data_IF_058092897683
#
_entry.id   IF_058092897683
#
_cell.length_a   1.000
_cell.length_b   1.000
_cell.length_c   1.000
_cell.angle_alpha   90.00
_cell.angle_beta   90.00
_cell.angle_gamma   90.00
#
_symmetry.space_group_name_H-M   'P 1'
#
loop_
_entity.id
_entity.type
_entity.pdbx_description
1 polymer ?
#
# COMPACT_ATOMS: atom_id res chain seq x y z
N UNK A 1 49.49 7.29 -11.45
CA UNK A 1 48.87 7.50 -11.72
C UNK A 1 48.05 6.73 -11.90
N UNK A 2 47.49 5.81 -10.97
CA UNK A 2 46.62 4.63 -11.25
C UNK A 2 45.77 4.92 -12.12
N UNK A 3 45.40 4.72 -13.20
CA UNK A 3 44.30 4.36 -14.21
C UNK A 3 42.79 4.16 -13.46
N UNK A 4 42.21 4.19 -13.02
CA UNK A 4 40.63 3.73 -12.40
C UNK A 4 40.15 3.49 -13.62
N UNK A 5 39.86 2.60 -14.20
CA UNK A 5 39.15 1.80 -15.19
C UNK A 5 37.78 1.67 -14.78
N UNK A 6 36.56 2.81 -15.40
CA UNK A 6 35.46 2.71 -14.89
C UNK A 6 34.78 1.39 -15.08
N UNK A 7 33.54 0.75 -13.90
CA UNK A 7 33.37 -0.27 -14.57
C UNK A 7 32.64 -0.64 -15.52
N UNK A 8 31.86 -1.42 -16.55
CA UNK A 8 31.47 -1.96 -17.35
C UNK A 8 30.10 -1.84 -17.26
N UNK A 9 29.22 -1.56 -17.74
CA UNK A 9 27.57 -1.40 -17.13
C UNK A 9 27.14 -2.74 -16.19
N UNK A 10 27.72 -3.82 -17.19
CA UNK A 10 27.48 -5.24 -16.71
C UNK A 10 28.08 -5.08 -15.27
N UNK A 11 29.14 -4.50 -15.02
CA UNK A 11 29.70 -4.63 -13.72
C UNK A 11 28.88 -3.82 -12.35
N UNK A 12 28.30 -2.54 -13.53
CA UNK A 12 27.66 -1.56 -12.32
C UNK A 12 26.30 -2.56 -11.93
N UNK A 13 25.09 -2.77 -12.13
CA UNK A 13 23.84 -3.43 -12.40
C UNK A 13 24.32 -4.65 -11.59
N UNK A 14 25.04 -5.37 -11.59
CA UNK A 14 25.41 -6.46 -11.07
C UNK A 14 25.53 -6.71 -9.33
N UNK A 15 26.74 -5.33 -9.56
CA UNK A 15 27.23 -4.55 -7.89
C UNK A 15 25.44 -4.21 -7.68
N UNK A 16 24.94 -3.51 -8.27
CA UNK A 16 24.33 -2.83 -7.65
C UNK A 16 23.02 -3.65 -7.25
N UNK A 17 22.55 -4.96 -8.19
CA UNK A 17 21.66 -6.26 -7.78
C UNK A 17 22.12 -6.58 -6.35
N UNK A 18 23.31 -6.75 -6.15
CA UNK A 18 24.43 -7.47 -4.79
C UNK A 18 24.06 -6.68 -3.64
N UNK A 19 24.10 -5.24 -3.87
CA UNK A 19 24.22 -4.47 -3.21
C UNK A 19 22.49 -4.30 -2.46
N UNK A 20 21.77 -4.06 -3.48
CA UNK A 20 20.17 -3.99 -3.43
C UNK A 20 19.60 -5.72 -2.35
N UNK A 21 19.86 -6.53 -2.90
CA UNK A 21 20.26 -8.56 -2.25
C UNK A 21 20.42 -8.48 -0.27
N UNK A 22 21.22 -7.74 -0.09
CA UNK A 22 22.56 -7.49 0.74
C UNK A 22 21.77 -6.11 1.44
N UNK A 23 21.60 -5.41 1.00
CA UNK A 23 20.63 -4.76 1.59
C UNK A 23 18.91 -4.80 2.34
N UNK A 24 18.16 -5.31 1.61
CA UNK A 24 16.82 -6.14 2.05
C UNK A 24 17.01 -7.14 2.66
N UNK A 25 17.98 -8.34 2.99
CA UNK A 25 18.60 -9.28 4.04
C UNK A 25 18.55 -8.30 5.32
N UNK A 26 19.93 -7.42 5.03
CA UNK A 26 19.94 -6.64 6.56
C UNK A 26 18.62 -5.65 6.53
N UNK A 27 17.70 -5.38 5.95
CA UNK A 27 16.67 -4.76 6.69
C UNK A 27 15.58 -5.65 7.61
N UNK A 28 16.07 -6.91 7.46
CA UNK A 28 14.76 -8.12 7.42
C UNK A 28 14.18 -8.29 6.75
N UNK A 29 13.72 -7.74 5.70
CA UNK A 29 12.81 -8.73 4.62
C UNK A 29 13.13 -9.80 4.82
N UNK A 30 12.27 -11.00 4.88
CA UNK A 30 11.81 -12.39 4.61
C UNK A 30 11.16 -12.63 3.37
N UNK A 31 10.09 -11.34 2.87
CA UNK A 31 9.08 -11.39 1.38
C UNK A 31 9.79 -10.28 0.70
N UNK A 32 10.40 -10.48 -0.84
CA UNK A 32 10.12 -9.08 -1.56
C UNK A 32 9.25 -9.70 -2.63
N UNK A 33 8.22 -8.52 -2.87
CA UNK A 33 7.06 -8.55 -3.61
C UNK A 33 7.11 -7.82 -4.84
N UNK A 34 7.42 -8.39 -5.95
CA UNK A 34 7.69 -8.05 -7.26
C UNK A 34 6.74 -7.53 -7.90
N UNK A 35 6.73 -6.78 -8.64
CA UNK A 35 5.33 -6.00 -9.96
C UNK A 35 5.55 -6.70 -11.00
N UNK A 36 4.98 -7.27 -11.97
CA UNK A 36 5.17 -7.74 -13.04
C UNK A 36 5.20 -6.49 -14.05
N UNK A 37 3.85 -6.32 -14.42
CA UNK A 37 3.97 -5.17 -15.78
C UNK A 37 4.43 -3.99 -15.22
N UNK A 38 5.50 -3.50 -16.52
CA UNK A 38 6.20 -1.94 -16.15
C UNK A 38 6.99 -2.28 -15.07
N UNK A 39 7.23 -3.24 -14.30
CA UNK A 39 7.76 -3.28 -13.25
C UNK A 39 9.31 -4.15 -13.42
N UNK A 40 8.74 -5.90 -13.15
CA UNK A 40 9.69 -6.46 -13.70
C UNK A 40 9.55 -6.55 -15.06
N UNK A 41 9.14 -6.81 -16.39
CA UNK A 41 9.12 -6.35 -17.85
C UNK A 41 8.70 -5.17 -17.93
N UNK A 42 9.51 -4.74 -18.74
CA UNK A 42 9.62 -3.21 -19.50
C UNK A 42 8.44 -2.69 -20.04
N UNK A 43 7.55 -3.19 -20.14
CA UNK A 43 6.00 -3.12 -20.89
C UNK A 43 5.21 -2.99 -19.84
N UNK A 44 3.66 -2.73 -20.76
CA UNK A 44 2.85 -2.75 -19.69
C UNK A 44 1.54 -3.46 -20.38
N UNK A 45 1.39 -5.18 -20.34
CA UNK A 45 0.59 -6.19 -20.78
C UNK A 45 -0.42 -5.57 -20.69
N UNK A 46 -1.05 -4.89 -20.03
CA UNK A 46 -2.45 -4.49 -19.57
C UNK A 46 -3.68 -5.88 -19.48
N UNK A 47 -2.32 -6.85 -18.68
CA UNK A 47 -3.34 -7.74 -17.75
C UNK A 47 -3.63 -9.58 -19.01
N UNK A 48 -3.68 -8.99 -20.67
CA UNK A 48 -3.75 -9.69 -21.66
C UNK A 48 -2.36 -9.57 -22.63
N UNK A 49 -1.36 -10.06 -22.30
CA UNK A 49 -0.89 -10.55 -23.33
C UNK A 49 -0.73 -11.62 -24.13
N UNK A 50 -0.95 -11.17 -25.55
CA UNK A 50 -1.77 -12.06 -26.57
C UNK A 50 -0.25 -12.60 -27.36
N UNK A 51 0.67 -12.26 -27.15
CA UNK A 51 1.98 -13.35 -27.68
C UNK A 51 2.42 -14.00 -26.71
N UNK A 52 3.30 -15.11 -27.28
CA UNK A 52 4.20 -16.15 -26.49
C UNK A 52 4.84 -15.78 -25.60
N UNK A 53 4.98 -16.55 -24.65
CA UNK A 53 6.13 -16.43 -23.25
C UNK A 53 7.60 -15.87 -24.05
N UNK A 54 8.00 -16.83 -25.38
CA UNK A 54 9.29 -16.56 -25.30
C UNK A 54 9.60 -14.65 -25.89
N UNK A 55 8.76 -14.46 -26.12
CA UNK A 55 8.42 -12.99 -26.63
C UNK A 55 8.54 -11.82 -25.46
N UNK A 56 7.90 -12.26 -24.55
CA UNK A 56 7.52 -11.78 -23.15
C UNK A 56 8.68 -11.56 -22.26
N UNK A 57 9.53 -12.89 -22.53
CA UNK A 57 10.52 -12.97 -21.97
C UNK A 57 11.69 -12.23 -22.36
N UNK A 58 11.49 -11.41 -23.72
CA UNK A 58 12.94 -10.26 -24.24
C UNK A 58 12.48 -8.86 -23.15
N UNK A 59 11.54 -8.62 -22.64
CA UNK A 59 10.97 -7.74 -22.09
C UNK A 59 11.43 -7.42 -20.52
N UNK A 60 11.46 -8.80 -20.28
CA UNK A 60 12.23 -8.74 -18.82
C UNK A 60 13.30 -8.02 -18.13
N UNK A 61 13.44 -7.47 -17.46
CA UNK A 61 14.55 -6.26 -17.34
C UNK A 61 15.64 -7.15 -16.63
N UNK A 62 16.56 -6.97 -17.37
CA UNK A 62 18.12 -7.54 -16.67
C UNK A 62 18.30 -7.35 -15.18
N UNK A 63 18.62 -6.18 -14.50
CA UNK A 63 18.07 -6.16 -13.35
C UNK A 63 17.65 -6.93 -12.54
N UNK A 64 16.73 -7.36 -12.74
CA UNK A 64 15.51 -8.36 -11.90
C UNK A 64 16.04 -9.46 -12.32
N UNK A 65 17.00 -10.26 -13.57
CA UNK A 65 17.31 -11.61 -13.83
C UNK A 65 18.66 -11.56 -12.62
N UNK A 66 19.67 -10.34 -12.56
CA UNK A 66 20.59 -10.10 -11.25
C UNK A 66 20.28 -10.52 -10.05
N UNK A 67 19.15 -9.75 -9.65
CA UNK A 67 18.78 -9.64 -8.41
C UNK A 67 17.98 -11.12 -7.33
N UNK A 68 17.05 -11.55 -8.94
CA UNK A 68 16.12 -12.37 -8.03
C UNK A 68 16.66 -13.96 -7.58
N UNK A 69 17.89 -14.41 -8.40
CA UNK A 69 18.80 -15.21 -7.92
C UNK A 69 19.58 -14.98 -6.41
N UNK A 70 20.21 -13.80 -6.47
CA UNK A 70 20.77 -13.15 -5.19
C UNK A 70 19.75 -12.90 -4.09
N UNK A 71 18.51 -12.64 -4.20
CA UNK A 71 17.93 -12.94 -3.34
C UNK A 71 17.37 -14.63 -2.55
N UNK A 72 17.11 -15.42 -3.51
CA UNK A 72 17.27 -16.56 -3.22
C UNK A 72 18.64 -17.47 -2.29
N UNK A 73 19.74 -17.02 -2.85
CA UNK A 73 21.00 -17.14 -2.10
C UNK A 73 21.25 -16.85 -1.16
N UNK A 74 20.26 -15.70 -0.73
CA UNK A 74 20.56 -15.02 0.61
C UNK A 74 18.89 -15.28 1.87
N UNK A 75 18.30 -16.45 1.36
CA UNK A 75 16.93 -16.37 1.68
C UNK A 75 16.16 -15.78 2.22
N UNK A 76 15.95 -14.76 1.23
CA UNK A 76 15.22 -13.80 1.09
C UNK A 76 13.83 -14.50 -0.04
N UNK A 77 12.75 -14.70 0.50
CA UNK A 77 11.71 -15.37 -0.66
C UNK A 77 11.33 -14.13 -1.59
N UNK A 78 11.14 -14.38 -2.71
CA UNK A 78 10.73 -13.74 -3.78
C UNK A 78 8.99 -13.78 -4.37
N UNK A 79 8.23 -13.15 -4.21
CA UNK A 79 6.76 -13.48 -5.04
C UNK A 79 6.86 -12.33 -6.40
N UNK A 80 6.29 -12.89 -7.40
CA UNK A 80 6.04 -12.02 -8.49
C UNK A 80 4.24 -11.77 -7.85
N UNK A 81 3.68 -10.56 -7.68
CA UNK A 81 2.76 -10.26 -7.38
C UNK A 81 1.83 -9.45 -8.65
N UNK A 82 1.09 -9.67 -9.24
CA UNK A 82 0.18 -9.09 -10.39
C UNK A 82 -1.32 -9.20 -10.15
N UNK A 83 -1.48 -7.77 -11.40
CA UNK A 83 -3.21 -8.09 -11.22
C UNK A 83 -3.50 -8.45 -12.99
N UNK A 84 -2.38 -9.46 -13.30
CA UNK A 84 -2.79 -10.08 -14.49
C UNK A 84 -3.28 -11.36 -14.17
N UNK A 85 -4.44 -11.71 -14.30
CA UNK A 85 -4.51 -13.53 -14.52
C UNK A 85 -4.01 -14.34 -15.11
N UNK A 86 -3.10 -13.99 -16.19
CA UNK A 86 -2.09 -14.74 -16.99
C UNK A 86 -1.20 -15.81 -16.15
N UNK A 87 -1.54 -15.94 -15.36
CA UNK A 87 -0.56 -17.46 -14.14
C UNK A 87 0.68 -18.00 -15.02
N UNK A 88 -0.39 -18.90 -15.54
CA UNK A 88 0.50 -19.64 -16.42
C UNK A 88 1.25 -19.28 -17.29
N UNK A 89 1.40 -17.86 -18.28
CA UNK A 89 2.02 -17.23 -18.80
C UNK A 89 3.22 -16.71 -18.76
N UNK A 90 2.97 -16.05 -16.82
CA UNK A 90 4.00 -15.70 -16.04
C UNK A 90 5.23 -16.29 -16.06
N UNK A 91 4.77 -18.12 -15.42
CA UNK A 91 5.60 -19.12 -14.90
C UNK A 91 6.32 -19.23 -16.01
N UNK A 92 5.90 -19.61 -17.28
CA UNK A 92 6.65 -19.80 -18.65
C UNK A 92 7.70 -18.74 -18.61
N UNK A 93 7.11 -17.54 -18.51
CA UNK A 93 8.74 -16.27 -18.53
C UNK A 93 9.17 -16.65 -18.19
N UNK A 94 9.38 -16.96 -16.41
CA UNK A 94 10.01 -17.19 -15.26
C UNK A 94 10.70 -18.64 -15.33
N UNK A 95 10.28 -19.71 -16.32
CA UNK A 95 11.50 -20.81 -16.23
C UNK A 95 11.90 -20.54 -17.89
N UNK A 96 11.85 -19.82 -18.56
CA UNK A 96 12.43 -19.01 -19.45
C UNK A 96 13.86 -18.18 -18.99
N UNK A 97 13.50 -17.62 -17.75
CA UNK A 97 14.60 -16.90 -17.21
C UNK A 97 15.48 -17.02 -16.17
N UNK A 98 15.04 -18.06 -15.49
CA UNK A 98 15.48 -18.54 -14.53
C UNK A 98 15.93 -20.35 -14.28
N UNK A 99 16.94 -20.63 -13.50
CA UNK A 99 16.91 -22.05 -13.15
C UNK A 99 15.79 -22.57 -12.53
N UNK A 100 15.85 -23.77 -12.85
CA UNK A 100 14.23 -24.62 -12.41
C UNK A 100 14.68 -24.39 -10.86
N UNK A 101 15.92 -24.40 -10.02
CA UNK A 101 16.32 -24.50 -8.69
C UNK A 101 15.58 -22.78 -7.78
N UNK A 102 15.50 -21.98 -8.86
CA UNK A 102 15.38 -20.53 -8.69
C UNK A 102 13.97 -20.56 -8.39
N UNK A 103 12.94 -20.92 -9.76
CA UNK A 103 11.87 -21.05 -9.97
C UNK A 103 10.75 -22.06 -9.17
N UNK A 104 11.17 -22.83 -8.67
CA UNK A 104 10.64 -23.54 -7.36
C UNK A 104 10.78 -22.60 -6.23
N UNK A 105 11.77 -21.43 -6.05
CA UNK A 105 11.49 -20.84 -4.68
C UNK A 105 10.21 -19.78 -5.04
N UNK A 106 9.97 -19.25 -6.35
CA UNK A 106 9.42 -18.05 -6.75
C UNK A 106 7.93 -18.64 -6.38
N UNK A 107 7.13 -17.68 -5.62
CA UNK A 107 5.58 -17.26 -5.62
C UNK A 107 5.22 -16.50 -6.78
N UNK A 108 4.26 -17.29 -7.44
CA UNK A 108 3.37 -15.86 -8.35
C UNK A 108 2.04 -16.17 -7.98
N UNK A 109 1.39 -15.07 -7.80
CA UNK A 109 0.58 -14.45 -7.43
C UNK A 109 -0.15 -13.43 -8.08
N UNK A 110 -0.96 -14.41 -9.40
CA UNK A 110 -2.23 -13.15 -10.23
C UNK A 110 -3.76 -12.87 -10.14
N UNK A 111 -4.24 -12.68 -10.40
CA UNK A 111 -5.68 -12.26 -10.39
C UNK A 111 -6.82 -13.76 -11.29
N UNK A 112 -5.80 -14.67 -11.37
CA UNK A 112 -6.22 -16.26 -12.17
C UNK A 112 -7.49 -16.68 -11.05
N UNK A 113 -8.44 -16.15 -10.42
CA UNK A 113 -8.72 -16.67 -8.99
C UNK A 113 -8.44 -18.26 -8.80
N UNK A 114 -7.54 -18.63 -8.57
CA UNK A 114 -7.18 -20.05 -8.04
C UNK A 114 -7.10 -20.16 -7.06
N UNK A 115 -6.88 -18.71 -5.91
CA UNK A 115 -6.45 -18.63 -4.70
C UNK A 115 -7.26 -17.73 -4.06
N UNK A 116 -8.12 -18.04 -3.13
CA UNK A 116 -8.54 -16.85 -2.13
C UNK A 116 -8.18 -16.38 -0.59
N UNK A 117 -8.52 -15.50 -0.25
CA UNK A 117 -7.96 -15.26 1.49
C UNK A 117 -9.22 -15.36 1.96
N UNK A 118 -9.36 -15.48 3.92
CA UNK A 118 -10.51 -15.16 3.89
C UNK A 118 -9.68 -14.25 5.62
N UNK A 119 -10.97 -14.01 6.30
CA UNK A 119 -10.48 -12.21 7.00
C UNK A 119 -9.35 -12.90 8.16
N UNK A 120 -9.59 -14.34 8.50
CA UNK A 120 -8.78 -15.35 9.47
C UNK A 120 -7.44 -14.98 9.09
N UNK A 121 -7.38 -15.39 8.06
CA UNK A 121 -5.81 -15.83 7.19
C UNK A 121 -4.89 -14.52 7.37
N UNK A 122 -5.31 -13.33 7.53
CA UNK A 122 -4.72 -11.74 7.29
C UNK A 122 -4.08 -11.56 9.04
N UNK A 123 -4.24 -12.69 9.73
CA UNK A 123 -3.74 -12.38 11.35
C UNK A 123 -2.33 -11.63 11.35
N UNK A 124 -1.53 -12.53 10.99
CA UNK A 124 -0.01 -12.14 10.38
C UNK A 124 0.64 -11.03 9.84
N UNK A 125 -0.56 -10.32 9.18
CA UNK A 125 -0.55 -8.47 8.56
C UNK A 125 -1.30 -7.60 9.33
N UNK A 126 -1.84 -8.08 10.93
CA UNK A 126 -2.16 -6.90 10.88
C UNK A 126 -0.88 -6.33 11.64
N UNK A 127 -1.43 -4.79 11.98
CA UNK A 127 -2.86 -3.76 11.63
C UNK A 127 -2.35 -3.11 10.16
N UNK A 128 -3.62 -3.86 9.48
CA UNK A 128 -4.32 -3.36 8.40
C UNK A 128 -5.21 -1.96 8.13
N UNK A 129 -4.62 -0.65 9.04
CA UNK A 129 -5.52 0.26 9.45
C UNK A 129 -5.73 1.27 8.88
N UNK A 130 -5.84 1.22 7.18
CA UNK A 130 -6.76 2.23 6.55
C UNK A 130 -7.22 1.49 5.49
N UNK A 131 -7.47 0.36 5.53
CA UNK A 131 -8.04 -0.74 4.23
C UNK A 131 -9.82 -0.45 4.77
N UNK A 132 -10.54 -0.22 5.46
CA UNK A 132 -11.82 -0.17 5.90
C UNK A 132 -12.55 -1.63 6.00
N UNK A 133 -11.95 -2.69 6.51
CA UNK A 133 -12.38 -3.50 5.70
C UNK A 133 -11.68 -4.62 4.70
N UNK A 134 -11.47 -3.16 3.14
CA UNK A 134 -11.03 -3.61 1.85
C UNK A 134 -9.78 -4.16 1.56
N UNK A 135 -8.84 -4.69 2.67
CA UNK A 135 -7.77 -5.64 2.29
C UNK A 135 -7.62 -6.26 1.63
N UNK A 136 -9.00 -7.32 1.56
CA UNK A 136 -9.11 -8.33 0.64
C UNK A 136 -9.36 -7.83 -0.73
N UNK A 137 -9.84 -6.64 -1.16
CA UNK A 137 -10.10 -5.85 -2.15
C UNK A 137 -9.18 -6.11 -3.40
N UNK A 138 -9.14 -7.06 -4.47
CA UNK A 138 -8.02 -7.61 -5.26
C UNK A 138 -7.86 -6.21 -6.73
N UNK A 139 -8.59 -5.41 -5.94
CA UNK A 139 -8.32 -3.99 -6.90
C UNK A 139 -6.63 -3.03 -6.24
N UNK A 140 -6.38 -3.66 -4.99
CA UNK A 140 -4.97 -3.79 -4.64
C UNK A 140 -4.33 -4.67 -4.30
N UNK A 141 -2.74 -4.42 -4.24
CA UNK A 141 -1.82 -5.65 -4.13
C UNK A 141 -1.67 -6.07 -2.70
N UNK A 142 -2.54 -5.68 -1.49
CA UNK A 142 -2.46 -6.23 -0.17
C UNK A 142 -2.56 -7.74 -0.41
N UNK A 143 -4.24 -8.00 -0.91
CA UNK A 143 -4.49 -9.81 -0.90
C UNK A 143 -3.80 -10.83 -1.65
N UNK A 144 -2.52 -10.32 -2.55
CA UNK A 144 -1.45 -10.97 -3.64
C UNK A 144 -0.73 -10.95 -2.37
N UNK A 145 -0.15 -9.80 -1.60
CA UNK A 145 1.27 -10.34 -1.02
C UNK A 145 0.92 -10.70 0.18
N UNK A 146 -0.20 -10.94 1.10
CA UNK A 146 -0.55 -11.89 2.26
C UNK A 146 -1.00 -13.11 1.63
N UNK A 147 -1.48 -13.84 0.37
CA UNK A 147 -1.71 -14.59 0.02
C UNK A 147 -0.18 -15.45 -0.35
N UNK A 148 0.55 -14.59 -1.03
CA UNK A 148 2.31 -15.21 -1.22
C UNK A 148 2.98 -15.27 -0.07
N UNK A 149 3.12 -14.22 0.76
CA UNK A 149 3.24 -14.95 2.45
C UNK A 149 2.90 -16.54 3.26
N UNK A 150 1.69 -16.65 2.61
CA UNK A 150 0.49 -17.35 3.62
C UNK A 150 1.23 -18.68 2.94
N UNK A 151 1.40 -18.61 1.24
CA UNK A 151 2.53 -19.60 0.46
C UNK A 151 3.81 -19.67 1.22
N UNK A 152 4.55 -19.17 1.17
CA UNK A 152 6.02 -19.27 1.45
C UNK A 152 5.81 -19.59 3.28
N UNK A 153 5.09 -19.18 3.95
CA UNK A 153 4.86 -19.28 5.69
C UNK A 153 4.71 -21.02 5.64
N UNK A 154 3.58 -21.49 4.41
CA UNK A 154 3.48 -23.16 4.85
C UNK A 154 4.95 -24.08 4.30
N UNK A 155 5.58 -23.30 2.95
CA UNK A 155 7.01 -23.73 2.89
C UNK A 155 7.79 -23.99 4.01
N UNK A 156 8.12 -22.51 4.38
CA UNK A 156 9.45 -22.67 5.18
C UNK A 156 8.86 -22.63 6.99
N UNK A 157 8.05 -22.82 7.19
CA UNK A 157 7.31 -22.54 8.41
C UNK A 157 7.69 -21.46 9.55
N UNK A 158 8.16 -20.42 8.87
CA UNK A 158 8.14 -18.79 9.24
C UNK A 158 7.37 -18.41 8.96
N UNK A 159 6.52 -17.51 10.28
CA UNK A 159 5.86 -16.23 9.82
C UNK A 159 6.12 -15.38 9.34
N UNK A 160 5.47 -14.79 8.05
CA UNK A 160 5.55 -14.16 7.85
C UNK A 160 4.88 -12.37 7.74
N UNK A 161 5.24 -11.54 8.03
CA UNK A 161 4.14 -10.26 8.83
C UNK A 161 4.48 -9.18 7.91
N UNK A 162 4.03 -8.19 7.98
CA UNK A 162 4.22 -7.36 7.21
C UNK A 162 4.96 -6.58 7.12
N UNK A 163 5.65 -5.88 8.26
CA UNK A 163 6.84 -5.42 9.05
C UNK A 163 8.21 -6.47 8.11
N UNK A 164 8.09 -7.43 7.63
CA UNK A 164 8.98 -8.70 6.90
C UNK A 164 8.96 -8.19 5.34
N UNK A 165 7.71 -7.96 4.91
CA UNK A 165 7.19 -7.88 3.56
C UNK A 165 7.90 -6.57 2.38
N UNK A 166 8.56 -6.55 1.81
CA UNK A 166 8.87 -5.44 0.62
C UNK A 166 8.17 -5.68 -0.79
N UNK A 167 7.47 -4.70 -1.19
CA UNK A 167 6.87 -4.44 -1.96
C UNK A 167 7.50 -3.70 -3.35
N UNK A 168 7.97 -3.95 -4.26
CA UNK A 168 8.41 -3.17 -5.26
C UNK A 168 7.65 -3.19 -6.48
N UNK A 169 6.94 -1.73 -6.73
CA UNK A 169 5.94 -1.35 -8.03
C UNK A 169 6.31 -0.70 -8.38
N UNK A 170 5.92 0.02 -10.09
CA UNK A 170 6.06 1.21 -10.52
C UNK A 170 4.74 2.04 -10.45
N UNK A 171 3.66 1.64 -9.60
CA UNK A 171 2.20 2.15 -9.36
C UNK A 171 2.51 3.18 -7.59
N UNK A 172 3.13 4.38 -7.76
CA UNK A 172 2.61 4.72 -6.39
C UNK A 172 1.50 5.15 -5.84
N UNK A 173 0.46 4.48 -6.08
CA UNK A 173 -0.81 4.34 -5.12
C UNK A 173 -0.66 3.19 -4.47
N UNK A 174 -0.46 2.14 -5.54
CA UNK A 174 0.36 0.52 -4.50
C UNK A 174 1.22 0.87 -3.61
N UNK A 175 1.98 1.57 -4.43
CA UNK A 175 3.18 1.70 -2.92
C UNK A 175 2.99 2.33 -1.51
N UNK A 176 1.94 3.54 -2.26
CA UNK A 176 1.17 3.96 -1.03
C UNK A 176 0.39 3.17 0.36
N UNK A 177 -0.61 2.27 -0.40
CA UNK A 177 -1.27 1.28 0.39
C UNK A 177 -0.44 0.24 1.01
N UNK A 178 0.29 -0.19 0.07
CA UNK A 178 1.78 -1.05 0.96
C UNK A 178 2.04 -0.50 2.32
N UNK A 179 2.30 0.90 1.90
CA UNK A 179 3.24 1.56 3.40
C UNK A 179 1.95 1.64 4.42
N UNK A 180 1.00 2.40 3.86
CA UNK A 180 0.12 2.63 4.61
C UNK A 180 -0.86 1.35 5.35
N UNK A 181 -0.52 0.01 4.94
CA UNK A 181 -0.61 -1.49 5.25
C UNK A 181 1.06 -1.97 6.44
N UNK A 182 1.82 -0.91 6.32
CA UNK A 182 2.66 -1.35 7.27
C UNK A 182 3.98 -2.16 6.56
N UNK A 183 3.95 -2.46 5.10
CA UNK A 183 4.39 -3.33 4.07
C UNK A 183 5.27 -2.10 3.64
N UNK A 184 6.48 -2.47 3.66
CA UNK A 184 8.07 -1.56 2.52
C UNK A 184 7.74 -1.09 1.77
N UNK A 185 7.04 -0.74 1.10
CA UNK A 185 6.68 0.10 -0.38
C UNK A 185 8.03 0.49 -1.11
N UNK A 186 8.58 0.09 -1.98
CA UNK A 186 9.41 0.49 -3.16
C UNK A 186 9.30 0.88 -4.49
N UNK A 187 9.45 2.04 -4.54
CA UNK A 187 8.73 2.76 -5.69
C UNK A 187 9.82 2.24 -7.02
N UNK A 188 9.83 1.71 -8.10
CA UNK A 188 10.03 1.40 -8.66
C UNK A 188 9.96 2.36 -10.16
N UNK A 189 11.04 3.43 -10.90
CA UNK A 189 11.09 4.21 -11.77
C UNK A 189 10.74 3.56 -13.35
N UNK A 190 10.27 3.25 -13.91
CA UNK A 190 10.39 2.67 -15.10
C UNK A 190 11.56 3.45 -16.20
N UNK A 191 11.69 4.76 -16.01
CA UNK A 191 11.74 5.10 -16.84
C UNK A 191 13.16 5.63 -16.57
N UNK A 192 13.06 5.83 -15.07
CA UNK A 192 14.78 5.51 -14.45
C UNK A 192 15.95 4.56 -15.16
N UNK A 193 16.84 5.75 -15.81
CA UNK A 193 18.23 5.01 -16.09
C UNK A 193 19.28 4.41 -15.43
N UNK A 194 18.87 5.35 -13.92
CA UNK A 194 20.19 5.32 -13.22
C UNK A 194 19.72 4.26 -12.00
N UNK A 195 20.10 2.51 -11.91
CA UNK A 195 19.52 1.89 -10.94
C UNK A 195 20.28 2.44 -9.55
N UNK A 196 21.25 2.78 -9.75
CA UNK A 196 21.76 3.56 -7.95
C UNK A 196 20.73 4.60 -7.60
N UNK A 197 19.56 4.99 -7.99
CA UNK A 197 18.58 5.90 -7.18
C UNK A 197 17.77 4.82 -6.69
N UNK A 198 17.74 3.46 -7.43
CA UNK A 198 16.36 2.48 -6.74
C UNK A 198 17.68 2.16 -5.84
N UNK A 199 18.78 1.85 -5.80
CA UNK A 199 19.82 0.67 -4.52
C UNK A 199 19.14 2.19 -3.53
N UNK A 200 19.55 3.27 -3.08
CA UNK A 200 19.67 4.47 -2.70
C UNK A 200 18.47 4.33 -2.12
N UNK A 201 16.87 4.12 -2.41
CA UNK A 201 15.80 3.90 -2.09
C UNK A 201 15.81 3.01 -1.02
N UNK A 202 16.63 1.46 -1.09
CA UNK A 202 16.77 0.66 -0.81
C UNK A 202 17.28 1.12 0.97
N UNK A 203 18.87 1.56 0.33
CA UNK A 203 19.72 1.67 1.38
C UNK A 203 19.08 2.77 2.50
N UNK A 204 18.17 3.76 2.21
CA UNK A 204 17.26 4.39 2.97
C UNK A 204 16.67 3.76 3.98
N UNK A 205 15.71 2.48 3.40
CA UNK A 205 15.67 1.78 4.65
C UNK A 205 16.26 1.10 5.79
N UNK A 206 17.69 1.50 6.16
CA UNK A 206 18.09 1.26 6.76
C UNK A 206 17.96 2.30 7.73
N UNK A 207 17.83 3.82 7.42
CA UNK A 207 18.32 5.08 8.43
C UNK A 207 17.08 4.99 9.14
N UNK A 208 17.62 4.91 10.40
CA UNK A 208 16.26 5.16 11.25
C UNK A 208 16.03 6.20 11.36
N UNK A 209 14.51 6.98 11.04
CA UNK A 209 14.52 8.45 10.66
C UNK A 209 15.28 9.20 11.92
N UNK A 210 16.06 9.92 12.18
CA UNK A 210 16.66 10.53 13.15
C UNK A 210 15.50 11.23 13.97
N UNK A 211 15.17 10.81 14.98
CA UNK A 211 14.06 11.43 15.93
C UNK A 211 14.42 12.88 16.43
N UNK A 212 13.17 13.96 15.41
CA UNK A 212 13.44 15.01 15.58
C UNK A 212 13.09 15.27 16.96
N UNK A 213 14.23 15.41 17.81
CA UNK A 213 14.00 16.28 18.85
C UNK A 213 13.10 17.37 18.77
N UNK A 214 11.74 17.25 20.06
CA UNK A 214 10.86 18.13 19.69
C UNK A 214 11.28 19.83 19.91
N UNK A 215 11.01 20.32 18.68
CA UNK A 215 11.86 21.79 18.51
C UNK A 215 10.53 22.64 19.45
N UNK A 216 11.07 23.44 20.67
CA UNK A 216 10.10 24.14 21.29
C UNK A 216 9.48 25.06 20.43
N UNK A 217 8.08 25.15 20.51
CA UNK A 217 7.52 25.69 19.74
C UNK A 217 6.97 27.19 20.10
N UNK A 218 7.95 27.88 19.59
CA UNK A 218 8.44 29.34 19.50
C UNK A 218 6.52 29.92 19.01
N UNK A 219 6.03 30.31 19.69
CA UNK A 219 4.91 31.01 19.28
C UNK A 219 5.44 32.17 19.27
N UNK A 220 4.12 32.72 18.10
CA UNK A 220 4.73 34.20 17.68
C UNK A 220 4.14 35.20 18.58
N UNK A 221 5.46 35.90 18.97
CA UNK A 221 5.23 37.14 20.19
C UNK A 221 4.93 38.42 19.37
N UNK A 222 3.84 38.89 19.46
CA UNK A 222 2.91 39.94 18.35
C UNK A 222 3.94 41.37 18.69
N UNK A 223 4.50 41.72 17.90
CA UNK A 223 5.88 42.55 17.48
C UNK A 223 4.52 43.60 18.05
N UNK A 224 5.30 44.81 19.07
CA UNK A 224 4.74 46.06 19.55
C UNK A 224 4.81 46.61 17.87
N UNK A 225 3.74 47.32 17.53
CA UNK A 225 3.81 48.83 16.60
C UNK A 225 4.23 50.05 17.01
N UNK A 226 4.92 50.45 16.73
CA UNK A 226 6.33 51.73 16.65
C UNK A 226 5.26 52.59 15.02
N UNK A 227 5.01 53.78 15.64
CA UNK A 227 4.42 54.30 14.26
C UNK A 227 5.17 55.63 13.74
N UNK A 228 4.44 56.55 13.13
CA UNK A 228 4.27 57.30 12.10
C UNK A 228 4.83 57.14 10.72
N UNK A 229 3.40 58.31 10.10
CA UNK A 229 3.49 58.35 8.39
C UNK A 229 2.84 58.99 8.10
N UNK A 230 2.39 60.09 8.52
CA UNK A 230 1.30 60.30 7.96
C UNK A 230 0.82 60.64 6.55
N UNK A 231 -0.16 60.38 6.22
CA UNK A 231 -0.87 61.19 5.35
C UNK A 231 -2.40 61.52 5.08
N UNK A 232 -2.59 62.66 4.27
CA UNK A 232 -4.04 63.66 4.90
C UNK A 232 -5.31 63.20 3.90
N UNK A 233 -6.08 63.60 5.18
CA UNK A 233 -7.33 63.68 4.91
C UNK A 233 -8.24 64.69 3.45
N UNK A 234 -8.75 64.47 2.19
CA UNK A 234 -9.25 65.30 1.58
C UNK A 234 -10.79 65.09 1.46
N UNK A 235 -11.66 66.14 2.39
CA UNK A 235 -13.08 65.60 1.67
C UNK A 235 -13.27 66.59 0.50
N UNK A 236 -14.10 65.76 -0.48
CA UNK A 236 -15.32 66.28 -1.02
C UNK A 236 -16.72 65.77 -1.04
N UNK A 237 -17.69 66.84 -1.53
CA UNK A 237 -19.48 66.70 -0.87
C UNK A 237 -20.34 66.15 -2.26
N UNK A 238 -21.15 65.76 -1.08
CA UNK A 238 -23.09 66.10 -1.99
C UNK A 238 -23.18 65.61 -3.44
N UNK A 239 -24.31 64.26 -3.35
CA UNK A 239 -25.65 64.36 -4.21
C UNK A 239 -26.48 63.87 -3.94
N UNK A 240 -27.47 64.54 -3.82
CA UNK A 240 -29.32 64.64 -2.99
C UNK A 240 -30.20 63.26 -3.47
N UNK A 241 -30.88 63.19 -2.27
CA UNK A 241 -32.41 62.33 -2.49
C UNK A 241 -32.84 60.83 -3.79
N UNK A 242 -33.37 60.26 -3.47
CA UNK A 242 -35.10 60.85 -2.83
C UNK A 242 -35.73 59.50 -1.90
N UNK A 243 -36.33 59.50 -1.59
CA UNK A 243 -37.57 58.68 -0.35
C UNK A 243 -38.41 58.10 -0.97
N UNK A 244 -38.89 57.05 -0.22
CA UNK A 244 -40.14 56.72 0.36
C UNK A 244 -40.59 55.53 0.80
N UNK A 245 -41.16 54.87 2.21
CA UNK A 245 -42.07 55.35 2.64
C UNK A 245 -42.60 54.55 3.97
N UNK A 246 -42.67 54.94 5.63
CA UNK A 246 -43.50 54.15 6.23
C UNK A 246 -43.62 52.88 6.76
N UNK A 247 -43.60 52.36 7.95
CA UNK A 247 -43.90 53.40 9.37
C UNK A 247 -43.78 52.28 10.30
N UNK A 248 -44.31 52.50 11.74
CA UNK A 248 -44.93 53.47 13.05
C UNK A 248 -44.09 52.59 13.97
N UNK A 249 -43.38 53.57 14.95
CA UNK A 249 -43.82 54.12 15.98
C UNK A 249 -43.84 53.03 17.34
N UNK A 250 -43.85 53.64 18.67
CA UNK A 250 -43.81 54.97 19.61
C UNK A 250 -43.10 54.21 21.01
N UNK A 251 -42.39 54.96 21.38
CA UNK A 251 -42.32 56.11 22.94
C UNK A 251 -43.45 55.39 23.97
N UNK A 252 -42.95 54.72 25.79
CA UNK A 252 -42.19 56.21 26.25
C UNK A 252 -42.43 55.19 27.53
N UNK A 253 -41.45 55.92 28.38
CA UNK A 253 -41.87 56.12 29.49
C UNK A 253 -41.57 55.94 31.04
N UNK A 254 -40.93 55.67 32.34
CA UNK A 254 -40.43 55.63 33.52
C UNK A 254 -41.61 55.85 34.61
N UNK A 255 -41.10 55.49 35.76
CA UNK A 255 -42.21 55.69 36.95
C UNK A 255 -43.05 55.08 37.55
N UNK A 256 -43.63 54.71 38.67
CA UNK A 256 -42.44 55.01 39.96
C UNK A 256 -43.14 53.72 41.26
N UNK A 257 -42.15 53.67 42.39
CA UNK A 257 -42.19 52.49 43.52
C UNK A 257 -43.76 52.53 44.18
N UNK A 258 -43.70 52.52 45.43
CA UNK A 258 -43.14 51.70 46.47
C UNK A 258 -44.17 50.18 47.41
N UNK A 259 -43.15 49.80 48.66
CA UNK A 259 -43.23 49.30 49.27
C UNK A 259 -42.44 48.45 50.07
N UNK A 260 -42.42 48.47 51.24
CA UNK A 260 -41.30 47.65 52.43
C UNK A 260 -41.78 46.33 52.49
N UNK A 261 -40.84 45.46 53.41
CA UNK A 261 -39.84 45.92 54.31
C UNK A 261 -39.07 44.42 54.93
N UNK A 262 -38.32 44.24 55.71
CA UNK A 262 -37.94 43.66 56.62
C UNK A 262 -36.88 42.39 56.49
N UNK A 263 -35.66 41.89 57.01
CA UNK A 263 -35.27 40.80 56.95
C UNK A 263 -33.78 40.38 56.96
N UNK A 264 -32.82 40.91 57.67
CA UNK A 264 -31.71 40.00 58.05
C UNK A 264 -31.70 38.68 58.71
N UNK A 265 -30.77 38.07 58.60
CA UNK A 265 -29.52 37.89 57.86
C UNK A 265 -28.83 36.21 57.73
N UNK A 266 -27.79 36.49 57.03
CA UNK A 266 -26.81 35.72 56.94
C UNK A 266 -27.02 34.00 56.31
N UNK A 267 -26.02 33.68 54.95
CA UNK A 267 -26.07 32.25 55.22
C UNK A 267 -24.69 32.56 53.56
N UNK A 268 -23.29 32.11 53.99
CA UNK A 268 -22.21 32.10 53.06
C UNK A 268 -21.98 30.44 52.89
N UNK A 269 -22.31 30.32 51.33
CA UNK A 269 -22.45 28.96 50.51
C UNK A 269 -21.05 28.86 50.25
N UNK A 270 -19.69 28.37 50.78
CA UNK A 270 -18.58 28.36 50.23
C UNK A 270 -18.91 27.24 48.96
N UNK A 271 -18.01 27.88 47.93
CA UNK A 271 -18.15 27.48 46.80
C UNK A 271 -16.92 26.01 46.96
N UNK A 272 -16.97 24.54 46.98
CA UNK A 272 -15.53 24.26 47.28
C UNK A 272 -15.09 23.92 45.73
N UNK A 273 -13.90 24.44 45.80
CA UNK A 273 -13.28 24.05 44.49
C UNK A 273 -12.74 22.65 44.45
N UNK A 274 -12.77 22.05 43.32
CA UNK A 274 -12.19 20.21 43.58
C UNK A 274 -10.95 20.72 43.27
N UNK A 275 -10.24 19.94 43.84
CA UNK A 275 -8.52 19.93 43.87
C UNK A 275 -8.25 19.15 42.72
N UNK A 276 -6.73 19.62 41.97
CA UNK A 276 -6.37 19.16 40.82
C UNK A 276 -6.41 17.44 40.84
N UNK A 277 -6.87 16.98 40.02
CA UNK A 277 -6.39 15.34 39.56
C UNK A 277 -5.10 15.88 38.89
N UNK A 278 -4.16 14.63 39.38
CA UNK A 278 -3.18 14.35 39.03
C UNK A 278 -2.86 14.48 37.50
N UNK A 279 -2.32 14.63 36.51
CA UNK A 279 -2.12 13.86 35.42
C UNK A 279 -1.14 12.28 35.25
N UNK A 280 -2.04 11.34 35.29
CA UNK A 280 -1.21 10.37 34.98
C UNK A 280 -1.01 10.38 33.45
N UNK A 281 0.53 10.75 33.55
CA UNK A 281 0.92 10.53 32.07
C UNK A 281 1.11 8.92 31.43
N UNK A 282 0.08 8.69 30.88
CA UNK A 282 -0.08 7.36 29.93
C UNK A 282 0.53 7.66 28.76
N UNK A 283 1.97 7.12 28.49
CA UNK A 283 2.91 7.33 27.43
C UNK A 283 2.35 5.90 26.68
N UNK A 284 1.21 5.96 26.08
CA UNK A 284 1.36 4.97 25.05
C UNK A 284 1.07 6.03 23.88
N UNK A 285 1.94 5.98 22.88
CA UNK A 285 2.17 6.07 21.62
C UNK A 285 1.07 5.83 20.44
N UNK A 286 -0.14 6.72 20.69
CA UNK A 286 -1.35 6.36 20.25
C UNK A 286 -1.27 7.56 19.07
N UNK A 287 -0.85 6.50 17.84
CA UNK A 287 -0.39 7.40 16.48
C UNK A 287 -1.51 8.78 16.58
N UNK A 288 -0.10 10.08 15.96
CA UNK A 288 -0.95 11.56 15.98
C UNK A 288 -1.79 11.73 14.83
N UNK A 289 -3.14 12.01 15.14
CA UNK A 289 -4.70 12.41 14.46
C UNK A 289 -3.84 13.11 13.31
N UNK A 290 -3.87 12.82 12.09
CA UNK A 290 -3.76 13.22 10.81
C UNK A 290 -4.06 14.57 10.46
N UNK A 291 -3.44 15.69 9.90
CA UNK A 291 -4.04 16.57 9.28
C UNK A 291 -5.74 16.76 8.70
N UNK A 292 -6.54 17.67 8.89
CA UNK A 292 -7.79 17.20 8.17
C UNK A 292 -8.06 17.16 6.34
N UNK A 293 -6.30 17.46 5.67
CA UNK A 293 -6.53 17.68 4.63
C UNK A 293 -5.95 16.63 3.71
N UNK A 294 -5.51 15.47 4.47
CA UNK A 294 -5.13 14.47 4.09
C UNK A 294 -6.64 13.12 3.71
N UNK A 295 -7.79 13.67 5.05
CA UNK A 295 -9.24 12.89 4.82
C UNK A 295 -9.73 13.66 3.61
N UNK A 296 -9.79 14.42 3.23
CA UNK A 296 -10.79 15.09 1.99
C UNK A 296 -10.33 14.29 0.80
N UNK A 297 -8.91 14.21 0.38
CA UNK A 297 -8.36 13.68 -0.56
C UNK A 297 -8.44 12.60 -0.52
N UNK A 298 -9.01 11.37 -0.23
CA UNK A 298 -9.36 10.00 -0.23
C UNK A 298 -11.25 10.33 -0.05
N UNK A 299 -11.76 11.30 0.20
CA UNK A 299 -13.18 11.29 0.29
C UNK A 299 -13.53 11.83 -1.42
N UNK A 300 -12.49 12.52 -2.16
CA UNK A 300 -12.66 12.82 -3.24
C UNK A 300 -12.10 11.71 -4.51
N UNK A 301 -11.33 10.96 -4.17
CA UNK A 301 -11.25 10.15 -5.19
C UNK A 301 -11.86 8.66 -5.05
N UNK A 302 -12.64 8.66 -3.61
CA UNK A 302 -14.05 7.48 -3.52
C UNK A 302 -15.60 8.13 -4.06
N UNK A 303 -14.75 9.28 -4.21
CA UNK A 303 -16.66 9.79 -4.90
C UNK A 303 -16.03 10.11 -6.62
N UNK A 304 -14.65 10.10 -7.27
CA UNK A 304 -14.65 10.24 -8.67
C UNK A 304 -14.51 8.65 -8.92
N UNK A 305 -14.50 7.86 -8.20
CA UNK A 305 -14.39 6.07 -8.68
C UNK A 305 -15.80 5.73 -8.83
N UNK A 306 -16.55 6.32 -8.15
CA UNK A 306 -17.86 5.82 -7.59
C UNK A 306 -19.15 6.30 -8.88
N UNK A 307 -18.81 7.64 -9.39
CA UNK A 307 -19.26 8.70 -10.09
C UNK A 307 -18.63 7.78 -12.07
N UNK A 308 -17.46 6.59 -11.83
CA UNK A 308 -16.98 6.41 -13.32
C UNK A 308 -17.44 4.86 -12.96
N UNK A 309 -17.69 4.41 -12.88
CA UNK A 309 -18.93 3.22 -12.40
C UNK A 309 -19.98 3.20 -13.81
N UNK A 310 -20.45 2.51 -15.13
CA UNK A 310 -21.16 2.86 -15.50
C UNK A 310 -22.69 1.86 -14.81
N UNK A 311 -23.49 2.54 -15.12
CA UNK A 311 -24.64 1.78 -14.55
C UNK A 311 -25.15 0.65 -15.27
N UNK A 312 -25.02 -0.59 -14.34
CA UNK A 312 -25.73 -1.64 -15.45
C UNK A 312 -26.94 -1.72 -15.28
N UNK A 313 -27.71 -1.91 -16.02
CA UNK A 313 -28.98 -1.81 -16.04
C UNK A 313 -29.93 -3.63 -16.36
N UNK A 314 -29.71 -3.98 -14.31
CA UNK A 314 -29.94 -5.32 -14.26
C UNK A 314 -31.73 -5.43 -15.02
N UNK A 315 -31.40 -6.53 -16.73
CA UNK A 315 -32.65 -7.08 -17.42
C UNK A 315 -31.25 -8.36 -17.95
N UNK A 316 -31.37 -9.46 -17.32
CA UNK A 316 -30.90 -10.88 -18.20
C UNK A 316 -31.31 -11.96 -17.42
N UNK A 317 -32.86 -12.07 -17.43
CA UNK A 317 -33.66 -13.55 -17.84
C UNK A 317 -32.66 -14.54 -18.38
N UNK A 318 -32.26 -15.54 -17.54
CA UNK A 318 -31.70 -16.96 -18.63
C UNK A 318 -32.20 -17.57 -17.34
N UNK A 319 -32.77 -18.68 -18.57
CA UNK A 319 -33.50 -19.69 -17.84
C UNK A 319 -32.44 -20.76 -17.42
N UNK A 320 -32.80 -21.25 -16.10
CA UNK A 320 -32.08 -23.05 -15.75
C UNK A 320 -32.25 -23.90 -17.02
N UNK A 321 -31.80 -24.89 -17.36
CA UNK A 321 -32.25 -26.04 -18.07
C UNK A 321 -31.43 -27.28 -16.67
N UNK A 322 -32.33 -28.27 -16.35
CA UNK A 322 -32.55 -29.21 -15.23
C UNK A 322 -31.54 -30.33 -15.72
N UNK A 323 -30.21 -30.46 -14.74
CA UNK A 323 -29.21 -31.86 -15.62
C UNK A 323 -29.73 -32.83 -14.24
N UNK A 324 -30.04 -34.24 -15.19
CA UNK A 324 -30.58 -35.18 -14.60
C UNK A 324 -29.25 -36.11 -13.19
N UNK A 325 -29.79 -36.38 -12.22
CA UNK A 325 -28.81 -36.94 -11.31
C UNK A 325 -29.48 -38.36 -11.67
N UNK A 326 -29.41 -39.42 -11.92
CA UNK A 326 -28.51 -40.64 -10.88
C UNK A 326 -27.02 -41.75 -11.74
N UNK A 327 -26.92 -42.52 -10.36
CA UNK A 327 -25.80 -43.28 -10.18
C UNK A 327 -25.25 -44.65 -11.26
N UNK A 328 -24.88 -45.10 -11.95
CA UNK A 328 -24.91 -46.35 -12.63
C UNK A 328 -23.70 -47.05 -12.46
N UNK A 329 -24.05 -48.19 -11.10
CA UNK A 329 -23.25 -49.05 -10.32
C UNK A 329 -22.51 -50.08 -11.38
N UNK A 330 -21.25 -49.82 -10.51
CA UNK A 330 -19.78 -50.73 -11.26
C UNK A 330 -20.20 -52.61 -11.12
N UNK A 331 -20.46 -53.17 -11.90
CA UNK A 331 -19.90 -54.98 -12.37
C UNK A 331 -18.31 -55.17 -12.93
N UNK A 332 -17.81 -55.97 -11.75
CA UNK A 332 -16.74 -56.49 -12.28
C UNK A 332 -16.63 -57.73 -13.02
N UNK A 333 -15.33 -58.04 -13.67
CA UNK A 333 -14.99 -58.90 -14.34
C UNK A 333 -13.74 -59.09 -13.57
N UNK A 334 -13.11 -60.27 -14.11
CA UNK A 334 -11.70 -61.12 -13.52
C UNK A 334 -10.90 -61.50 -14.25
N UNK A 335 -9.84 -61.84 -14.27
CA UNK A 335 -8.91 -62.31 -15.38
C UNK A 335 -8.62 -61.28 -16.40
N UNK A 336 -7.27 -61.53 -17.12
CA UNK A 336 -6.18 -62.44 -17.10
C UNK A 336 -4.82 -61.78 -17.42
N UNK A 337 -3.38 -62.39 -16.71
CA UNK A 337 -2.35 -62.52 -16.74
C UNK A 337 -1.08 -61.95 -17.77
N UNK A 338 -0.40 -61.91 -17.78
CA UNK A 338 1.02 -62.03 -18.50
C UNK A 338 0.97 -60.35 -19.28
N UNK A 339 2.23 -59.95 -19.02
CA UNK A 339 3.62 -59.97 -19.39
C UNK A 339 4.80 -58.86 -18.73
N UNK A 340 5.61 -59.32 -17.78
CA UNK A 340 7.12 -58.62 -17.81
C UNK A 340 7.69 -58.32 -18.80
N UNK A 341 7.71 -56.60 -19.24
CA UNK A 341 8.55 -56.30 -20.10
C UNK A 341 9.84 -55.67 -19.24
N UNK A 342 10.85 -56.06 -18.89
CA UNK A 342 12.31 -55.26 -18.50
C UNK A 342 12.45 -54.65 -19.18
N UNK A 343 12.55 -53.15 -19.10
CA UNK A 343 13.54 -51.91 -19.81
C UNK A 343 14.91 -52.16 -19.45
N UNK A 344 15.42 -52.37 -19.98
CA UNK A 344 17.18 -52.57 -20.24
C UNK A 344 17.90 -51.32 -19.77
N UNK A 345 18.72 -50.36 -18.97
CA UNK A 345 19.34 -49.91 -19.19
C UNK A 345 20.73 -49.42 -19.78
N UNK A 346 21.00 -49.16 -21.04
CA UNK A 346 22.41 -49.10 -21.60
C UNK A 346 23.53 -48.03 -20.77
N UNK A 347 24.99 -48.70 -20.13
CA UNK A 347 25.18 -47.50 -19.82
C UNK A 347 26.01 -47.00 -20.89
N UNK A 348 26.10 -45.44 -20.33
CA UNK A 348 26.74 -44.16 -20.86
C UNK A 348 27.83 -44.40 -20.76
N UNK A 349 28.81 -44.66 -22.01
CA UNK A 349 30.44 -44.66 -21.56
C UNK A 349 31.27 -43.30 -22.21
N UNK A 350 32.03 -42.43 -21.01
CA UNK A 350 32.42 -41.21 -20.87
C UNK A 350 33.79 -41.62 -21.55
N UNK A 351 34.05 -41.27 -22.68
CA UNK A 351 35.51 -41.11 -23.52
C UNK A 351 35.97 -39.60 -22.88
N UNK A 352 37.23 -40.37 -21.76
CA UNK A 352 38.64 -39.03 -21.76
C UNK A 352 39.13 -38.81 -23.21
#
# INVERSE_FOLDING_TARGET
>A
MASRRRPSVDQEETQAAMEVAVGLQSTGAKLVCIDFDATFVTVHTGGLWAASALELRTHVRRFFLLLVPLLCEAHVNVAIVTFSPQVELIQDVLRLSFSDQVVSQLVVRGDDRSWSLTQDQTASFLPLWQTDGRHLNRKFKLPFMISAALEVQQRSGDIICNRDTVLVDDDVVNIRVANDSGVVGVFFDPEEQDIKSFCKRIQKLHTPEPELEPTPLRTPSKKPRSGSGNLKLVAKSSHKFLSTSSGSGARRRLRVAPGGGNGRPSSTFSMCTPSPVMKLKCSVEMGRPRPKRASRILRNYSKEIEAALPAVAETSTFSVEDVPKTPTKQTGSLREASEIREIETSPIVYKM
#
